data_IF_626024503924
#
_entry.id   IF_626024503924
#
_cell.length_a   1.000
_cell.length_b   1.000
_cell.length_c   1.000
_cell.angle_alpha   90.00
_cell.angle_beta   90.00
_cell.angle_gamma   90.00
#
_symmetry.space_group_name_H-M   'P 1'
#
loop_
_entity.id
_entity.type
_entity.pdbx_description
1 polymer ?
#
# COMPACT_ATOMS: atom_id res chain seq x y z
N UNK A 1 4.22 -5.12 35.21
CA UNK A 1 4.72 -5.85 34.22
C UNK A 1 4.90 -5.03 32.78
N UNK A 2 4.13 -3.44 33.26
CA UNK A 2 4.91 -3.24 31.61
C UNK A 2 6.33 -2.56 31.21
N UNK A 3 6.81 -2.21 32.61
CA UNK A 3 8.19 -1.93 33.02
C UNK A 3 9.24 -3.20 32.22
N UNK A 4 9.13 -4.36 32.42
CA UNK A 4 9.24 -5.44 32.46
C UNK A 4 9.61 -6.11 30.71
N UNK A 5 8.47 -5.39 30.40
CA UNK A 5 8.05 -5.73 28.47
C UNK A 5 8.87 -4.30 27.42
N UNK A 6 8.85 -3.36 28.28
CA UNK A 6 9.64 -2.22 27.09
C UNK A 6 11.31 -2.76 27.79
N UNK A 7 11.87 -3.05 28.73
CA UNK A 7 13.46 -3.64 28.76
C UNK A 7 13.76 -4.34 28.08
N UNK A 8 13.14 -5.97 28.04
CA UNK A 8 13.22 -6.65 27.07
C UNK A 8 13.06 -6.50 25.43
N UNK A 9 12.26 -5.68 25.64
CA UNK A 9 12.18 -4.98 23.75
C UNK A 9 13.02 -4.21 23.64
N UNK A 10 13.65 -3.53 24.35
CA UNK A 10 14.95 -2.82 24.35
C UNK A 10 16.54 -3.45 23.62
N UNK A 11 16.09 -4.89 25.25
CA UNK A 11 17.26 -5.78 24.84
C UNK A 11 17.42 -6.57 23.44
N UNK A 12 16.35 -6.56 23.03
CA UNK A 12 15.98 -7.46 21.47
C UNK A 12 16.54 -7.28 20.58
N UNK A 13 15.93 -5.48 20.88
CA UNK A 13 15.94 -4.30 19.64
C UNK A 13 17.48 -4.16 19.49
N UNK A 14 18.12 -3.72 20.71
CA UNK A 14 19.58 -3.61 20.42
C UNK A 14 20.34 -5.18 19.99
N UNK A 15 19.90 -6.11 20.66
CA UNK A 15 20.78 -7.56 19.90
C UNK A 15 20.35 -7.76 18.63
N UNK A 16 19.11 -7.15 18.08
CA UNK A 16 19.08 -8.00 16.30
C UNK A 16 19.13 -6.45 15.81
N UNK A 17 19.61 -5.67 15.89
CA UNK A 17 19.84 -4.36 15.42
C UNK A 17 20.87 -4.56 13.67
N UNK A 18 21.85 -5.41 14.37
CA UNK A 18 22.74 -5.62 12.83
C UNK A 18 22.04 -6.20 12.04
N UNK A 19 21.58 -7.84 12.50
CA UNK A 19 21.30 -8.50 11.93
C UNK A 19 19.81 -7.97 11.14
N UNK A 20 19.01 -7.17 11.78
CA UNK A 20 18.08 -6.44 11.07
C UNK A 20 18.27 -5.51 9.93
N UNK A 21 19.93 -4.85 10.01
CA UNK A 21 20.12 -3.57 8.94
C UNK A 21 20.50 -4.92 7.98
N UNK A 22 21.31 -5.88 8.06
CA UNK A 22 21.90 -6.89 7.13
C UNK A 22 20.48 -7.75 6.00
N UNK A 23 19.63 -8.44 7.07
CA UNK A 23 18.44 -8.91 6.21
C UNK A 23 17.72 -8.05 5.53
N UNK A 24 17.35 -6.50 5.73
CA UNK A 24 16.78 -5.43 5.16
C UNK A 24 17.70 -5.51 3.71
N UNK A 25 18.64 -5.55 3.60
CA UNK A 25 19.75 -4.80 2.74
C UNK A 25 19.32 -6.02 1.66
N UNK A 26 19.44 -7.33 2.15
CA UNK A 26 19.45 -8.43 1.47
C UNK A 26 18.02 -8.58 0.95
N UNK A 27 17.07 -8.09 1.65
CA UNK A 27 15.56 -8.37 0.67
C UNK A 27 15.55 -7.01 -0.56
N UNK A 28 16.32 -6.09 0.52
CA UNK A 28 16.67 -4.76 -1.01
C UNK A 28 17.32 -5.38 -1.92
N UNK A 29 18.18 -6.14 -2.62
CA UNK A 29 18.71 -6.81 -3.31
C UNK A 29 18.30 -7.44 -4.02
N UNK A 30 17.29 -8.51 -3.07
CA UNK A 30 16.41 -9.52 -4.02
C UNK A 30 15.65 -8.89 -4.51
N UNK A 31 14.86 -7.64 -4.37
CA UNK A 31 14.04 -7.18 -4.72
C UNK A 31 14.43 -6.26 -6.05
N UNK A 32 15.86 -6.01 -6.41
CA UNK A 32 16.26 -5.32 -6.94
C UNK A 32 16.62 -6.33 -8.48
N UNK A 33 17.09 -7.64 -7.95
CA UNK A 33 17.50 -8.47 -8.91
C UNK A 33 18.97 -8.58 -9.24
N UNK A 34 20.18 -8.14 -7.73
CA UNK A 34 21.23 -8.25 -7.65
C UNK A 34 22.18 -9.44 -6.86
N UNK A 35 21.33 -9.80 -6.56
CA UNK A 35 21.69 -11.21 -6.00
C UNK A 35 22.39 -12.18 -6.51
N UNK A 36 23.44 -13.23 -6.31
CA UNK A 36 23.99 -14.07 -7.10
C UNK A 36 23.17 -15.15 -6.85
N UNK A 37 22.02 -16.02 -8.05
CA UNK A 37 21.49 -17.26 -7.74
C UNK A 37 22.31 -17.95 -8.21
N UNK A 38 22.50 -19.43 -7.01
CA UNK A 38 24.12 -20.41 -6.85
C UNK A 38 23.85 -20.75 -8.34
N UNK A 39 25.03 -21.01 -8.58
CA UNK A 39 25.85 -21.85 -9.41
C UNK A 39 25.22 -21.59 -11.00
N UNK A 40 25.17 -20.72 -11.49
CA UNK A 40 25.14 -20.66 -12.99
C UNK A 40 25.65 -19.15 -13.71
N UNK A 41 26.41 -19.14 -14.54
CA UNK A 41 27.38 -18.26 -14.78
C UNK A 41 26.72 -17.23 -15.57
N UNK A 42 27.20 -16.10 -14.98
CA UNK A 42 27.37 -14.65 -15.19
C UNK A 42 27.15 -14.62 -16.65
N UNK A 43 26.15 -14.58 -17.32
CA UNK A 43 25.52 -13.78 -18.59
C UNK A 43 24.86 -12.35 -18.00
N UNK A 44 25.72 -11.70 -17.92
CA UNK A 44 25.17 -9.89 -18.66
C UNK A 44 23.89 -10.41 -18.64
N UNK A 45 22.92 -10.42 -17.39
CA UNK A 45 21.30 -10.73 -18.45
C UNK A 45 20.58 -9.35 -18.83
N UNK A 46 21.11 -9.51 -20.32
CA UNK A 46 19.99 -8.54 -21.12
C UNK A 46 18.84 -8.24 -21.14
N UNK A 47 18.47 -7.15 -20.57
CA UNK A 47 17.42 -6.48 -20.06
C UNK A 47 16.87 -6.60 -21.65
N UNK A 48 15.41 -7.71 -21.49
CA UNK A 48 15.10 -8.06 -23.11
C UNK A 48 15.04 -6.29 -23.78
N UNK A 49 15.24 -6.56 -25.24
CA UNK A 49 15.97 -4.93 -25.90
C UNK A 49 14.57 -4.14 -25.66
N UNK A 50 13.14 -4.59 -25.74
CA UNK A 50 12.03 -3.72 -25.65
C UNK A 50 11.97 -2.85 -24.46
N UNK A 51 12.45 -3.19 -23.16
CA UNK A 51 13.23 -1.92 -21.93
C UNK A 51 13.70 -1.33 -22.41
N UNK A 52 14.84 -1.11 -23.17
CA UNK A 52 15.46 0.01 -23.29
C UNK A 52 15.04 1.74 -23.99
N UNK A 53 13.46 1.21 -24.84
CA UNK A 53 13.54 1.93 -26.24
C UNK A 53 12.28 2.85 -25.23
N UNK A 54 11.63 1.92 -24.16
CA UNK A 54 10.63 3.33 -23.70
C UNK A 54 11.33 3.77 -22.07
N UNK A 55 9.90 5.09 -22.18
CA UNK A 55 10.54 5.43 -21.16
C UNK A 55 9.66 4.14 -19.74
N UNK A 56 10.30 4.27 -18.53
CA UNK A 56 10.15 3.80 -17.54
C UNK A 56 8.80 3.91 -17.06
N UNK A 57 7.88 2.56 -16.32
CA UNK A 57 6.64 3.50 -15.79
C UNK A 57 6.75 2.92 -13.57
N UNK A 58 5.89 4.12 -13.52
CA UNK A 58 6.36 4.49 -11.95
C UNK A 58 4.27 4.16 -11.65
N UNK A 59 4.05 3.08 -11.87
CA UNK A 59 2.68 2.59 -11.04
C UNK A 59 2.26 3.01 -9.29
N UNK A 60 1.74 3.90 -9.07
CA UNK A 60 1.17 4.45 -7.65
C UNK A 60 -0.33 3.13 -7.38
N UNK A 61 -0.24 2.49 -6.35
CA UNK A 61 -1.34 1.51 -5.79
C UNK A 61 -1.94 2.28 -4.75
N UNK A 62 -2.99 2.41 -4.87
CA UNK A 62 -3.26 3.79 -3.96
C UNK A 62 -4.49 3.49 -3.38
N UNK A 63 -4.87 3.61 -2.22
CA UNK A 63 -6.33 3.09 -1.55
C UNK A 63 -6.13 2.56 -0.01
N UNK A 64 -7.39 2.96 0.90
CA UNK A 64 -7.23 2.84 1.91
C UNK A 64 -7.00 1.13 1.96
N UNK A 65 -6.48 0.88 3.70
CA UNK A 65 -6.35 -0.74 3.99
C UNK A 65 -7.76 -0.93 4.23
N UNK A 66 -7.50 -2.61 3.28
CA UNK A 66 -8.81 -2.88 3.41
C UNK A 66 -9.45 -2.98 1.87
N UNK A 67 -8.95 -2.23 1.04
CA UNK A 67 -9.93 -1.77 -0.11
C UNK A 67 -9.95 -2.41 -1.23
N UNK A 68 -8.89 -3.60 -1.16
CA UNK A 68 -8.98 -4.58 -2.28
C UNK A 68 -7.86 -4.29 -2.97
N UNK A 69 -6.59 -3.18 -2.66
CA UNK A 69 -5.77 -3.53 -3.92
C UNK A 69 -4.92 -4.02 -4.17
N UNK A 70 -4.86 -5.24 -3.69
CA UNK A 70 -4.22 -6.60 -4.53
C UNK A 70 -5.02 -6.96 -5.54
N UNK A 71 -6.61 -7.16 -5.53
CA UNK A 71 -7.38 -7.62 -5.87
C UNK A 71 -7.42 -7.19 -7.89
N UNK A 72 -7.37 -5.32 -7.62
CA UNK A 72 -7.07 -4.83 -8.48
C UNK A 72 -5.63 -4.78 -9.40
N UNK A 73 -4.91 -5.06 -8.41
CA UNK A 73 -3.18 -5.35 -8.99
C UNK A 73 -3.81 -6.53 -10.08
N UNK A 74 -3.70 -7.89 -9.55
CA UNK A 74 -3.91 -8.95 -10.02
C UNK A 74 -4.06 -8.69 -11.32
N UNK A 75 -5.10 -7.90 -12.12
CA UNK A 75 -5.82 -7.57 -12.69
C UNK A 75 -5.11 -6.65 -13.88
N UNK A 76 -4.55 -5.60 -13.18
CA UNK A 76 -3.12 -5.25 -13.90
C UNK A 76 -2.14 -5.66 -14.28
N UNK A 77 -1.94 -6.80 -14.26
CA UNK A 77 -0.27 -7.43 -13.56
C UNK A 77 -0.69 -8.26 -15.23
N UNK A 78 -2.03 -9.10 -15.49
CA UNK A 78 -2.52 -9.13 -16.82
C UNK A 78 -2.56 -8.41 -17.72
N UNK A 79 -2.65 -7.25 -17.13
CA UNK A 79 -2.39 -6.06 -18.89
C UNK A 79 -1.19 -6.48 -19.86
N UNK A 80 -1.42 -6.38 -21.20
CA UNK A 80 -0.73 -6.43 -21.78
C UNK A 80 0.75 -6.41 -21.71
N UNK A 81 0.61 -4.49 -20.94
CA UNK A 81 2.08 -4.03 -20.84
C UNK A 81 2.60 -5.03 -19.35
N UNK A 82 1.94 -4.82 -18.48
CA UNK A 82 2.34 -5.36 -17.04
C UNK A 82 2.80 -7.45 -17.66
N UNK A 83 2.09 -7.72 -18.15
CA UNK A 83 2.41 -9.05 -18.29
C UNK A 83 3.81 -9.31 -19.04
N UNK A 84 4.30 -8.44 -19.32
CA UNK A 84 5.86 -8.53 -20.29
C UNK A 84 6.66 -8.17 -19.30
N UNK A 85 6.15 -6.66 -18.34
CA UNK A 85 7.25 -6.26 -17.79
C UNK A 85 7.04 -6.69 -16.40
N UNK A 86 6.27 -7.12 -15.82
CA UNK A 86 6.19 -7.52 -14.31
C UNK A 86 7.25 -8.28 -13.56
N UNK A 87 7.53 -9.09 -14.54
CA UNK A 87 8.77 -9.86 -13.80
C UNK A 87 9.84 -9.33 -13.99
N UNK A 88 10.18 -8.03 -14.42
CA UNK A 88 11.49 -7.59 -14.13
C UNK A 88 11.36 -5.69 -13.50
N UNK A 89 9.87 -5.77 -13.35
CA UNK A 89 9.56 -4.74 -12.37
C UNK A 89 9.81 -4.40 -10.67
N UNK A 90 9.87 -3.74 -9.60
CA UNK A 90 10.17 -3.62 -8.53
C UNK A 90 9.23 -3.48 -8.00
N UNK A 91 8.44 -4.43 -7.32
CA UNK A 91 7.24 -3.90 -6.06
C UNK A 91 7.74 -3.24 -4.98
N UNK A 92 7.15 -2.79 -4.52
CA UNK A 92 7.64 -1.97 -3.41
C UNK A 92 6.24 -2.00 -2.42
N UNK A 93 6.26 -2.84 -1.33
CA UNK A 93 4.86 -2.83 -0.79
C UNK A 93 5.67 -2.38 1.32
N UNK A 94 5.30 -1.42 1.66
CA UNK A 94 6.31 -1.55 2.99
C UNK A 94 5.46 -2.21 3.92
N UNK A 95 4.57 -3.05 3.74
CA UNK A 95 4.04 -4.10 4.71
C UNK A 95 4.77 -5.42 4.65
N UNK A 96 5.32 -6.25 3.19
CA UNK A 96 6.03 -6.82 2.99
C UNK A 96 7.28 -6.95 3.92
N UNK A 97 8.13 -5.57 3.76
CA UNK A 97 9.25 -5.63 4.69
C UNK A 97 8.96 -6.02 6.09
N UNK A 98 7.41 -5.71 6.22
CA UNK A 98 7.46 -6.15 7.95
C UNK A 98 7.14 -7.77 8.15
N UNK A 99 7.22 -8.41 7.40
CA UNK A 99 7.02 -10.12 7.55
C UNK A 99 8.18 -10.75 7.62
N UNK A 100 9.12 -9.87 6.62
CA UNK A 100 10.48 -10.65 6.79
C UNK A 100 11.48 -9.74 8.20
N UNK A 101 11.38 -9.17 8.69
CA UNK A 101 11.55 -8.35 9.78
C UNK A 101 12.18 -9.18 10.95
N UNK A 102 13.25 -9.52 11.04
CA UNK A 102 13.79 -10.48 12.13
C UNK A 102 12.85 -9.95 13.74
N UNK A 103 12.95 -8.83 14.31
CA UNK A 103 12.20 -8.48 15.36
C UNK A 103 10.86 -8.73 15.19
N UNK A 104 10.30 -8.32 14.17
CA UNK A 104 8.62 -8.82 13.88
C UNK A 104 8.67 -10.86 14.28
N UNK A 105 9.34 -11.38 13.62
CA UNK A 105 9.12 -12.63 13.42
C UNK A 105 9.80 -13.02 15.11
N UNK A 106 10.60 -12.34 15.41
CA UNK A 106 10.87 -12.98 17.15
C UNK A 106 10.17 -12.46 18.13
N UNK A 107 8.85 -11.49 17.69
CA UNK A 107 8.23 -11.05 19.04
C UNK A 107 6.86 -11.88 18.15
N UNK A 108 6.25 -11.90 17.14
CA UNK A 108 5.16 -13.07 16.59
C UNK A 108 5.18 -14.45 17.08
N UNK A 109 6.38 -14.90 17.41
CA UNK A 109 6.55 -16.45 17.58
C UNK A 109 6.53 -16.62 19.04
N UNK A 110 6.54 -15.68 20.07
CA UNK A 110 6.57 -15.94 21.34
C UNK A 110 5.17 -15.89 22.34
N UNK A 111 3.75 -15.80 21.25
CA UNK A 111 2.85 -15.40 21.64
C UNK A 111 2.41 -14.86 22.68
N UNK A 112 0.92 -14.78 22.56
CA UNK A 112 0.66 -13.29 23.12
C UNK A 112 1.02 -12.22 23.42
N UNK A 113 1.94 -11.64 21.97
CA UNK A 113 1.93 -10.54 22.18
C UNK A 113 0.98 -9.23 21.35
N UNK A 114 0.63 -7.79 21.75
CA UNK A 114 -0.38 -7.25 20.94
C UNK A 114 0.52 -7.11 19.45
N UNK A 115 -0.27 -7.25 18.66
CA UNK A 115 0.11 -7.84 17.53
C UNK A 115 -0.01 -6.31 16.39
N UNK A 116 -0.42 -5.76 17.12
CA UNK A 116 -0.37 -4.11 16.54
C UNK A 116 0.19 -3.32 17.03
N UNK A 117 0.62 -3.11 18.70
CA UNK A 117 1.67 -3.02 18.96
C UNK A 117 3.06 -3.60 18.11
N UNK A 118 3.89 -4.40 18.05
CA UNK A 118 4.63 -5.45 17.51
C UNK A 118 4.83 -4.86 15.91
N UNK A 119 3.44 -4.90 15.15
CA UNK A 119 3.28 -3.91 13.91
C UNK A 119 3.81 -2.43 14.00
N UNK A 120 3.79 -1.64 15.15
CA UNK A 120 4.08 -0.31 15.03
C UNK A 120 5.44 -0.55 15.42
N UNK A 121 6.06 -0.74 16.07
CA UNK A 121 7.32 -0.88 16.21
C UNK A 121 8.19 -1.43 15.76
N UNK A 122 7.90 -1.96 14.52
CA UNK A 122 8.58 -2.31 12.89
C UNK A 122 8.58 -1.05 11.66
N UNK A 123 7.37 -0.53 11.50
CA UNK A 123 6.63 0.12 10.73
C UNK A 123 7.95 1.08 10.31
N UNK A 124 8.28 1.79 11.12
CA UNK A 124 9.76 3.02 10.24
C UNK A 124 10.30 2.56 10.12
N UNK A 125 11.14 1.42 10.02
CA UNK A 125 12.33 0.99 9.75
C UNK A 125 11.47 -0.28 8.12
N UNK A 126 10.74 -0.52 8.31
CA UNK A 126 9.89 -1.17 6.99
C UNK A 126 9.52 0.06 5.86
N UNK A 127 9.29 1.22 6.59
CA UNK A 127 8.66 2.24 5.93
C UNK A 127 10.42 2.71 5.04
N UNK A 128 11.36 3.16 6.22
CA UNK A 128 12.44 3.19 5.50
C UNK A 128 13.37 2.28 4.55
N UNK A 129 12.55 1.21 4.64
CA UNK A 129 13.25 0.04 3.87
C UNK A 129 12.31 0.24 2.42
N UNK A 130 11.60 0.44 2.27
CA UNK A 130 10.56 0.58 0.88
C UNK A 130 10.89 2.01 0.00
N UNK A 131 11.21 3.30 1.26
CA UNK A 131 11.99 4.02 0.62
C UNK A 131 13.45 4.34 0.16
N UNK A 132 13.69 3.32 0.96
CA UNK A 132 15.33 3.18 0.09
C UNK A 132 15.28 2.28 -0.93
N UNK A 133 14.41 0.86 -1.39
CA UNK A 133 14.64 0.28 -2.48
C UNK A 133 13.49 1.19 -3.82
N UNK A 134 12.70 2.47 -3.14
CA UNK A 134 11.81 3.18 -4.39
C UNK A 134 13.22 4.24 -4.65
N UNK A 135 13.89 4.95 -3.94
CA UNK A 135 14.69 5.91 -4.79
C UNK A 135 15.88 4.74 -5.56
N UNK A 136 16.10 4.02 -5.10
CA UNK A 136 17.22 3.19 -5.91
C UNK A 136 16.42 2.60 -7.25
N UNK A 137 15.27 1.69 -6.98
CA UNK A 137 14.71 1.68 -8.17
C UNK A 137 14.65 2.48 -9.43
N UNK A 138 14.09 3.97 -8.99
CA UNK A 138 13.66 5.18 -9.42
C UNK A 138 14.99 5.93 -10.36
N UNK A 139 15.87 5.90 -9.28
CA UNK A 139 17.30 6.00 -9.79
C UNK A 139 17.87 5.40 -11.06
N UNK A 140 17.49 3.95 -11.12
CA UNK A 140 18.40 2.88 -11.93
C UNK A 140 17.09 2.71 -13.49
N UNK A 141 15.71 3.62 -13.69
CA UNK A 141 15.45 3.78 -14.69
C UNK A 141 14.31 2.63 -14.68
N UNK A 142 14.18 1.76 -13.79
CA UNK A 142 13.32 0.68 -13.33
C UNK A 142 11.58 1.05 -13.31
N UNK A 143 11.01 -0.20 -14.18
CA UNK A 143 9.70 -0.12 -13.86
C UNK A 143 9.05 -0.29 -12.09
N UNK A 144 8.54 0.39 -11.25
CA UNK A 144 8.57 0.20 -10.38
C UNK A 144 6.50 0.03 -10.02
N UNK A 145 6.28 -0.26 -9.39
CA UNK A 145 4.66 -0.96 -8.68
C UNK A 145 4.77 -0.46 -7.39
N UNK A 146 4.11 0.71 -6.82
CA UNK A 146 4.49 1.06 -5.24
C UNK A 146 3.03 1.03 -4.67
N UNK A 147 2.81 -0.13 -4.13
CA UNK A 147 1.80 -0.47 -3.58
C UNK A 147 1.45 0.33 -2.03
N UNK A 148 0.68 1.28 -1.71
CA UNK A 148 0.60 2.01 -0.78
C UNK A 148 -0.87 2.64 -0.08
N UNK A 149 -1.11 2.81 0.88
CA UNK A 149 -2.03 4.01 1.10
C UNK A 149 -2.49 5.11 0.67
N UNK A 150 -1.41 5.74 0.07
CA UNK A 150 -1.31 7.03 -0.07
C UNK A 150 -1.59 8.30 0.27
N UNK A 151 -2.24 8.00 1.28
CA UNK A 151 -2.60 8.79 2.64
C UNK A 151 -1.99 10.04 3.11
N UNK A 152 -0.65 9.93 2.66
CA UNK A 152 -0.16 10.81 2.91
C UNK A 152 0.33 12.02 1.98
N UNK A 153 0.05 13.20 1.72
CA UNK A 153 -0.13 14.08 0.44
C UNK A 153 1.38 14.49 0.00
N UNK A 154 2.31 15.03 1.14
CA UNK A 154 3.64 15.52 1.16
C UNK A 154 4.31 14.52 0.75
N UNK A 155 4.22 13.37 1.14
CA UNK A 155 5.47 12.36 0.47
C UNK A 155 5.13 11.77 -0.71
N UNK A 156 3.90 11.61 -1.62
CA UNK A 156 3.37 11.01 -2.53
C UNK A 156 3.69 12.68 -3.80
N UNK A 157 3.46 13.40 -3.52
CA UNK A 157 4.38 14.88 -3.96
C UNK A 157 5.35 14.88 -4.22
N UNK A 158 6.31 14.63 -3.32
CA UNK A 158 7.82 14.81 -3.51
C UNK A 158 7.96 13.93 -4.50
N UNK A 159 7.10 12.43 -4.15
CA UNK A 159 8.05 11.29 -4.71
C UNK A 159 7.19 11.39 -6.17
N UNK A 160 6.05 11.96 -6.67
CA UNK A 160 5.69 12.36 -8.12
C UNK A 160 7.44 13.35 -8.42
N UNK A 161 7.49 14.40 -7.35
CA UNK A 161 8.79 15.15 -8.12
C UNK A 161 9.92 15.12 -8.16
N UNK A 162 10.15 13.99 -7.59
CA UNK A 162 11.19 12.82 -7.71
C UNK A 162 11.44 12.34 -9.18
N UNK A 163 10.34 11.35 -9.30
CA UNK A 163 10.29 10.49 -10.70
C UNK A 163 10.81 11.03 -11.53
N UNK A 164 9.89 12.53 -11.90
CA UNK A 164 9.92 13.43 -13.01
C UNK A 164 11.32 14.09 -13.56
N UNK A 165 12.34 13.93 -11.98
CA UNK A 165 14.00 14.21 -12.45
C UNK A 165 14.56 13.52 -12.22
N UNK A 166 14.74 12.61 -12.01
CA UNK A 166 15.36 10.99 -12.02
C UNK A 166 16.33 11.02 -13.18
N UNK A 167 15.90 11.27 -14.38
CA UNK A 167 16.04 11.46 -15.54
C UNK A 167 17.40 12.03 -15.31
N UNK A 168 17.40 13.32 -14.65
CA UNK A 168 18.19 14.20 -14.77
C UNK A 168 19.36 14.11 -13.78
N UNK A 169 18.72 14.05 -12.87
CA UNK A 169 19.50 14.13 -11.04
C UNK A 169 19.14 12.82 -10.17
N UNK A 170 20.21 12.69 -9.60
CA UNK A 170 20.27 11.16 -8.74
C UNK A 170 19.44 11.70 -7.84
N UNK A 171 18.86 11.08 -6.39
CA UNK A 171 18.65 11.30 -5.56
C UNK A 171 18.49 10.46 -4.48
N UNK A 172 18.64 11.04 -2.84
CA UNK A 172 18.60 9.46 -2.23
C UNK A 172 17.65 10.33 -1.05
N UNK A 173 17.84 9.39 0.10
CA UNK A 173 16.50 9.59 0.66
C UNK A 173 16.64 10.72 1.57
N UNK A 174 15.89 11.23 1.97
CA UNK A 174 15.78 12.78 3.25
C UNK A 174 15.48 12.43 4.35
N UNK A 175 15.47 13.48 5.54
CA UNK A 175 15.56 13.21 6.67
C UNK A 175 14.09 12.90 7.00
N UNK A 176 13.02 12.60 5.93
CA UNK A 176 11.31 12.64 6.37
C UNK A 176 10.95 13.47 6.71
N UNK A 177 9.80 12.86 7.48
CA UNK A 177 8.94 13.57 8.57
C UNK A 177 9.56 13.74 9.93
N UNK A 178 10.40 14.86 10.41
CA UNK A 178 10.75 14.99 12.05
C UNK A 178 9.88 16.17 12.52
N UNK A 179 9.68 16.19 14.15
CA UNK A 179 9.14 16.88 14.26
C UNK A 179 10.33 17.33 15.89
N UNK A 180 11.39 18.47 15.90
CA UNK A 180 12.25 18.56 16.79
C UNK A 180 11.28 19.06 17.86
N UNK A 181 12.62 19.01 19.12
CA UNK A 181 11.98 19.55 20.23
C UNK A 181 11.36 20.46 21.08
N UNK A 182 11.49 21.77 19.58
CA UNK A 182 10.86 23.12 19.94
C UNK A 182 9.42 23.26 19.33
N UNK A 183 9.32 22.19 18.09
CA UNK A 183 7.56 22.00 17.64
C UNK A 183 7.99 21.95 16.13
N UNK A 184 9.57 23.01 15.56
CA UNK A 184 10.21 22.69 14.21
C UNK A 184 9.70 21.45 13.42
N UNK A 185 8.79 21.21 12.05
CA UNK A 185 8.13 20.25 11.38
C UNK A 185 9.52 20.36 10.55
N UNK A 186 10.47 19.07 10.12
CA UNK A 186 11.14 18.99 8.90
C UNK A 186 10.59 17.96 7.97
N UNK A 187 10.06 18.16 6.91
CA UNK A 187 9.32 17.28 5.89
C UNK A 187 10.13 17.08 4.29
N UNK A 188 11.17 16.03 4.66
CA UNK A 188 11.82 16.02 3.12
C UNK A 188 12.06 14.77 2.95
N UNK A 189 11.17 13.83 2.04
CA UNK A 189 11.69 12.25 2.19
C UNK A 189 12.93 12.32 0.77
N UNK A 190 12.90 13.00 0.28
CA UNK A 190 14.04 12.78 -1.36
C UNK A 190 14.89 14.18 -1.08
N UNK A 191 16.22 13.69 -1.41
CA UNK A 191 16.95 14.64 -1.21
C UNK A 191 18.12 15.03 -3.14
N UNK A 192 18.19 16.21 -3.65
CA UNK A 192 18.56 15.79 -4.57
C UNK A 192 20.47 15.32 -4.15
N UNK A 193 21.43 14.49 -5.01
CA UNK A 193 22.65 14.66 -5.12
C UNK A 193 23.13 15.31 -6.07
N UNK A 194 24.30 16.08 -5.93
CA UNK A 194 25.34 16.77 -7.00
C UNK A 194 26.11 15.83 -7.22
N UNK A 195 25.76 15.11 -8.81
CA UNK A 195 26.98 14.36 -9.33
C UNK A 195 27.05 15.51 -10.16
N UNK A 196 28.32 15.60 -10.61
CA UNK A 196 29.27 15.78 -11.86
C UNK A 196 28.36 15.08 -13.05
N UNK A 197 27.78 15.62 -14.12
CA UNK A 197 27.41 14.84 -15.17
C UNK A 197 28.36 13.96 -15.89
N UNK A 198 28.87 12.83 -15.26
CA UNK A 198 29.23 11.53 -15.73
C UNK A 198 28.31 11.22 -17.21
N UNK A 199 28.68 11.30 -17.81
CA UNK A 199 27.80 10.67 -19.68
C UNK A 199 28.82 9.35 -19.21
N UNK A 200 28.47 8.59 -18.33
CA UNK A 200 28.77 7.02 -18.40
C UNK A 200 27.78 6.53 -20.01
N UNK A 201 28.18 6.24 -20.96
CA UNK A 201 27.38 5.56 -21.53
C UNK A 201 26.27 5.55 -22.88
N UNK A 202 26.44 7.01 -23.48
CA UNK A 202 25.51 7.31 -24.49
C UNK A 202 23.80 7.25 -24.56
N UNK A 203 23.24 7.19 -23.59
CA UNK A 203 21.88 6.80 -23.68
C UNK A 203 21.72 7.19 -22.26
N UNK A 204 20.99 8.45 -23.05
CA UNK A 204 19.78 9.21 -22.21
C UNK A 204 18.97 9.13 -21.08
N UNK A 205 18.90 8.98 -19.62
CA UNK A 205 17.77 8.48 -19.34
C UNK A 205 16.44 8.86 -19.40
N UNK A 206 15.33 8.16 -19.68
CA UNK A 206 14.16 8.56 -19.90
C UNK A 206 13.40 8.98 -18.65
N UNK A 207 12.49 10.02 -19.03
CA UNK A 207 11.73 10.86 -18.02
C UNK A 207 10.38 9.57 -17.86
N UNK A 208 9.89 9.80 -16.72
CA UNK A 208 8.98 8.29 -16.24
C UNK A 208 7.80 8.78 -16.76
N UNK A 209 7.00 7.48 -17.25
CA UNK A 209 5.78 7.84 -17.02
C UNK A 209 4.81 7.52 -15.97
N UNK A 210 4.28 8.07 -15.15
CA UNK A 210 3.59 7.79 -14.14
C UNK A 210 2.35 7.90 -14.01
N UNK A 211 2.03 6.22 -13.36
CA UNK A 211 0.09 5.74 -13.70
C UNK A 211 -0.37 6.00 -12.08
N UNK A 212 -1.66 6.27 -11.91
CA UNK A 212 -2.44 5.93 -10.52
C UNK A 212 -3.09 4.82 -11.01
N UNK A 213 -3.63 4.17 -9.95
CA UNK A 213 -4.42 3.65 -9.67
C UNK A 213 -5.73 3.57 -8.34
N UNK A 214 -6.18 4.02 -7.99
CA UNK A 214 -7.06 4.41 -6.69
C UNK A 214 -8.18 3.22 -6.96
N UNK A 215 -7.87 2.69 -5.25
CA UNK A 215 -9.12 1.70 -4.88
C UNK A 215 -9.79 2.09 -3.87
N UNK A 216 -11.11 2.13 -3.79
CA UNK A 216 -12.30 2.49 -2.89
C UNK A 216 -13.39 1.69 -2.86
N UNK A 217 -13.58 1.56 -1.69
CA UNK A 217 -14.48 0.68 -0.75
C UNK A 217 -15.51 1.68 0.24
N UNK A 218 -16.35 1.39 0.85
CA UNK A 218 -17.62 1.53 1.82
C UNK A 218 -16.34 1.38 2.73
N UNK A 219 -16.06 2.10 3.77
CA UNK A 219 -14.86 1.77 4.98
C UNK A 219 -15.48 0.81 5.86
N UNK A 220 -17.04 0.29 6.37
CA UNK A 220 -17.41 -0.45 6.64
C UNK A 220 -17.34 -2.00 6.33
N UNK A 221 -16.84 -2.04 4.92
CA UNK A 221 -16.73 -3.39 4.10
C UNK A 221 -15.20 -3.79 4.30
N UNK A 222 -14.52 -2.03 4.35
CA UNK A 222 -13.17 -2.29 4.60
C UNK A 222 -12.16 -2.61 6.16
N UNK A 223 -13.04 -2.32 6.50
CA UNK A 223 -13.10 -2.91 8.55
C UNK A 223 -13.10 -4.33 8.15
N UNK A 224 -14.39 -5.15 7.86
CA UNK A 224 -14.59 -6.65 7.97
C UNK A 224 -13.28 -7.52 7.04
N UNK A 225 -13.19 -6.24 6.40
CA UNK A 225 -12.06 -6.98 5.71
C UNK A 225 -10.69 -6.87 6.59
N UNK A 226 -10.14 -6.32 7.03
CA UNK A 226 -9.16 -6.34 7.88
C UNK A 226 -9.25 -7.05 9.47
N UNK A 227 -10.47 -7.27 9.96
CA UNK A 227 -10.69 -8.43 11.14
C UNK A 227 -10.85 -9.45 10.31
N UNK A 228 -11.42 -10.20 9.26
CA UNK A 228 -11.07 -11.20 8.13
C UNK A 228 -9.77 -11.30 7.96
N UNK A 229 -8.78 -10.51 7.83
CA UNK A 229 -7.31 -10.82 7.46
C UNK A 229 -6.54 -10.72 9.30
N UNK A 230 -6.75 -10.35 10.16
CA UNK A 230 -6.74 -10.57 11.36
C UNK A 230 -6.94 -11.71 11.64
N UNK A 231 -7.85 -12.20 11.85
CA UNK A 231 -8.09 -13.88 12.00
C UNK A 231 -7.41 -14.95 11.09
N UNK A 232 -7.56 -14.89 9.94
CA UNK A 232 -6.46 -15.90 8.86
C UNK A 232 -4.99 -15.47 9.13
N UNK A 233 -4.86 -14.46 8.96
CA UNK A 233 -3.56 -14.50 8.53
C UNK A 233 -2.67 -13.76 9.88
N UNK A 234 -3.27 -13.44 10.66
CA UNK A 234 -2.73 -12.77 11.84
C UNK A 234 -1.55 -11.21 11.36
N UNK A 235 -3.01 -10.43 10.69
CA UNK A 235 -2.12 -9.09 10.53
C UNK A 235 -3.45 -8.33 11.13
N UNK A 236 -3.31 -7.57 12.18
CA UNK A 236 -4.76 -6.59 12.87
C UNK A 236 -3.88 -5.31 12.08
N UNK A 237 -5.18 -4.41 11.85
CA UNK A 237 -4.69 -2.77 11.62
C UNK A 237 -6.03 -2.12 12.86
N UNK A 238 -5.55 -1.12 13.17
CA UNK A 238 -6.69 -0.02 14.40
C UNK A 238 -7.57 0.20 13.33
N UNK A 239 -8.74 0.19 13.58
CA UNK A 239 -9.92 0.85 13.06
C UNK A 239 -9.83 2.24 12.60
N UNK A 240 -9.35 2.36 13.55
CA UNK A 240 -8.93 4.57 13.48
C UNK A 240 -8.14 4.89 12.72
N UNK A 241 -7.00 4.03 12.64
CA UNK A 241 -5.80 4.01 11.35
C UNK A 241 -6.27 4.13 10.40
N UNK A 242 -7.17 2.60 9.99
CA UNK A 242 -7.63 2.13 8.63
C UNK A 242 -8.84 3.09 8.30
N UNK A 243 -9.73 3.81 8.99
CA UNK A 243 -10.50 5.30 8.51
C UNK A 243 -10.07 6.14 7.98
N UNK A 244 -8.83 6.58 8.69
CA UNK A 244 -7.58 7.71 8.47
C UNK A 244 -7.30 7.36 7.26
N UNK A 245 -6.87 6.14 6.92
CA UNK A 245 -6.21 6.08 5.40
C UNK A 245 -7.28 5.93 4.25
N UNK A 246 -8.19 5.89 4.52
CA UNK A 246 -9.33 5.86 3.73
C UNK A 246 -9.88 7.31 3.47
N UNK A 247 -9.87 8.09 4.36
CA UNK A 247 -10.38 9.42 4.41
C UNK A 247 -9.15 9.89 3.80
N UNK A 248 -8.25 10.34 4.04
CA UNK A 248 -7.29 10.99 3.56
C UNK A 248 -6.89 10.84 2.09
N UNK A 249 -6.82 9.14 1.75
CA UNK A 249 -7.11 9.16 0.24
C UNK A 249 -7.46 9.57 -0.65
N UNK A 250 -8.83 9.65 -0.24
CA UNK A 250 -10.16 10.11 -0.71
C UNK A 250 -10.17 11.32 -0.93
N UNK A 251 -9.66 12.25 -0.04
CA UNK A 251 -9.67 13.62 -0.16
C UNK A 251 -8.17 14.08 -0.98
N UNK A 252 -7.64 13.32 -1.19
CA UNK A 252 -6.03 13.78 -1.97
C UNK A 252 -6.22 13.01 -3.30
N UNK A 253 -7.18 11.90 -3.92
CA UNK A 253 -7.10 11.23 -4.74
C UNK A 253 -7.25 12.41 -6.24
N UNK A 254 -8.32 13.26 -6.09
CA UNK A 254 -8.18 14.48 -7.49
C UNK A 254 -6.65 15.24 -7.57
N UNK A 255 -6.33 15.62 -6.90
CA UNK A 255 -5.33 16.07 -6.54
C UNK A 255 -3.89 15.15 -6.89
N UNK A 256 -3.75 14.13 -6.69
CA UNK A 256 -2.72 12.92 -7.52
C UNK A 256 -2.96 13.07 -9.00
N UNK A 257 -4.36 12.89 -9.43
CA UNK A 257 -5.15 12.57 -10.91
C UNK A 257 -4.50 13.92 -11.43
N UNK A 258 -4.36 15.08 -10.41
CA UNK A 258 -3.07 16.09 -11.44
C UNK A 258 -1.98 16.14 -11.86
N UNK A 259 -1.31 15.52 -11.42
CA UNK A 259 0.02 15.21 -11.07
C UNK A 259 1.00 14.23 -12.04
N UNK A 260 0.04 12.90 -11.91
CA UNK A 260 0.50 11.91 -12.84
C UNK A 260 -0.54 11.99 -14.49
N UNK A 261 0.32 11.17 -15.26
CA UNK A 261 -0.02 11.04 -16.32
C UNK A 261 -1.32 9.76 -16.69
N UNK A 262 -1.65 9.50 -16.37
CA UNK A 262 -2.70 8.02 -16.28
C UNK A 262 -3.19 8.16 -14.65
N UNK A 263 -4.78 8.04 -14.74
CA UNK A 263 -4.83 7.66 -13.45
C UNK A 263 -6.41 6.51 -13.67
N UNK A 264 -6.63 5.59 -13.24
CA UNK A 264 -7.72 4.35 -13.27
C UNK A 264 -8.39 4.48 -10.96
N UNK A 265 -9.52 4.82 -11.41
CA UNK A 265 -10.31 4.42 -10.08
C UNK A 265 -10.91 3.56 -10.04
N UNK A 266 -11.02 2.40 -9.11
CA UNK A 266 -11.63 1.34 -9.18
C UNK A 266 -12.73 1.85 -7.25
N UNK A 267 -14.11 0.68 -8.03
CA UNK A 267 -14.51 0.64 -6.52
C UNK A 267 -14.66 -1.02 -6.29
N UNK A 268 -14.51 -1.29 -5.30
CA UNK A 268 -14.56 -2.91 -5.28
C UNK A 268 -16.02 -3.22 -3.89
N UNK A 269 -16.61 -2.52 -4.01
CA UNK A 269 -18.22 -2.52 -2.60
C UNK A 269 -18.80 -3.40 -3.19
N UNK A 270 -18.57 -4.07 -4.52
CA UNK A 270 -19.46 -5.44 -5.21
C UNK A 270 -18.83 -6.75 -3.54
N UNK A 271 -19.73 -7.56 -3.05
CA UNK A 271 -19.92 -8.59 -2.06
C UNK A 271 -19.13 -9.90 -3.07
N UNK A 272 -19.40 -9.92 -4.24
CA UNK A 272 -18.75 -11.16 -5.29
C UNK A 272 -18.63 -10.37 -6.83
N UNK A 273 -17.40 -10.49 -7.23
CA UNK A 273 -17.21 -10.00 -8.43
C UNK A 273 -16.09 -9.39 -8.69
N UNK A 274 -16.15 -8.88 -10.01
CA UNK A 274 -14.48 -8.12 -10.16
C UNK A 274 -14.79 -6.61 -9.54
N UNK A 275 -13.58 -6.04 -9.40
CA UNK A 275 -13.33 -4.36 -9.32
C UNK A 275 -14.35 -3.88 -10.31
N UNK A 276 -14.87 -2.65 -10.37
CA UNK A 276 -15.81 -1.96 -11.16
C UNK A 276 -14.85 -0.89 -11.53
N UNK A 277 -14.37 -0.42 -12.77
CA UNK A 277 -13.98 0.68 -13.44
C UNK A 277 -14.83 1.48 -13.10
N UNK A 278 -14.61 3.15 -12.26
CA UNK A 278 -15.62 3.92 -11.71
C UNK A 278 -14.89 5.28 -12.51
N UNK A 279 -13.63 5.48 -12.75
CA UNK A 279 -13.16 6.54 -12.94
C UNK A 279 -11.76 6.58 -13.99
N UNK A 280 -11.32 7.32 -14.82
CA UNK A 280 -10.36 6.85 -15.64
C UNK A 280 -10.04 8.60 -16.28
N UNK A 281 -8.62 8.67 -16.37
CA UNK A 281 -7.88 9.77 -16.63
C UNK A 281 -7.23 9.37 -18.08
N UNK A 282 -6.55 9.75 -18.77
CA UNK A 282 -5.54 9.55 -19.72
C UNK A 282 -4.83 10.99 -20.53
N UNK A 283 -3.61 10.85 -20.18
CA UNK A 283 -2.77 12.32 -20.18
C UNK A 283 -3.56 13.24 -19.79
N UNK A 284 -3.15 14.21 -20.39
CA UNK A 284 -3.93 15.96 -20.04
C UNK A 284 -5.33 15.85 -20.37
N UNK A 285 -6.52 14.63 -20.15
CA UNK A 285 -7.36 14.78 -20.39
C UNK A 285 -8.20 14.65 -18.45
N UNK A 286 -8.99 15.67 -18.37
CA UNK A 286 -10.02 15.51 -17.15
C UNK A 286 -10.08 14.23 -16.71
N UNK A 287 -10.12 13.96 -15.31
CA UNK A 287 -10.82 12.36 -14.81
C UNK A 287 -12.27 12.67 -15.05
N UNK A 288 -12.40 11.77 -16.61
CA UNK A 288 -13.90 10.97 -16.45
C UNK A 288 -14.48 9.99 -15.09
N UNK A 289 -15.73 10.05 -15.15
CA UNK A 289 -16.38 9.02 -13.57
C UNK A 289 -17.42 8.76 -14.06
N UNK A 290 -17.85 7.39 -13.69
CA UNK A 290 -19.28 6.90 -13.19
C UNK A 290 -19.81 8.32 -12.08
N UNK A 291 -20.99 9.02 -12.89
CA UNK A 291 -21.68 9.43 -12.09
C UNK A 291 -22.05 8.91 -10.73
N UNK A 292 -23.14 8.14 -10.97
CA UNK A 292 -23.67 6.77 -10.20
C UNK A 292 -23.18 6.20 -9.13
N UNK A 293 -21.76 5.81 -9.23
CA UNK A 293 -20.72 5.33 -8.53
C UNK A 293 -19.88 5.88 -7.95
N UNK A 294 -19.10 7.51 -8.48
CA UNK A 294 -18.32 8.36 -7.70
C UNK A 294 -18.86 8.56 -6.22
N UNK A 295 -19.49 8.63 -6.13
CA UNK A 295 -19.92 9.09 -4.81
C UNK A 295 -19.66 8.04 -3.73
N UNK A 296 -19.15 6.93 -3.86
CA UNK A 296 -18.41 5.85 -2.84
C UNK A 296 -17.15 7.13 -2.43
N UNK A 297 -16.46 7.33 -3.45
CA UNK A 297 -15.53 8.47 -2.90
C UNK A 297 -15.29 9.81 -2.08
N UNK A 298 -16.22 10.43 -2.35
CA UNK A 298 -16.88 11.39 -1.83
C UNK A 298 -17.38 11.32 -0.39
N UNK A 299 -18.28 10.09 -0.56
CA UNK A 299 -18.57 9.55 1.06
C UNK A 299 -17.40 9.42 1.88
N UNK A 300 -16.47 8.43 1.41
CA UNK A 300 -15.55 7.79 1.99
C UNK A 300 -14.35 9.09 2.60
N UNK A 301 -14.47 10.36 1.64
CA UNK A 301 -13.28 11.39 1.94
C UNK A 301 -14.43 12.05 3.07
N UNK A 302 -15.65 11.89 3.48
CA UNK A 302 -16.81 12.47 4.32
C UNK A 302 -16.39 11.61 6.24
N UNK A 303 -15.84 10.68 5.61
CA UNK A 303 -16.20 9.57 7.33
C UNK A 303 -15.85 10.29 7.87
N UNK A 304 -16.18 9.67 9.46
CA UNK A 304 -15.66 10.28 10.50
C UNK A 304 -14.53 9.33 11.26
N UNK A 305 -13.31 9.46 11.28
CA UNK A 305 -12.44 8.66 11.50
C UNK A 305 -11.93 8.31 12.98
N UNK A 306 -13.11 8.95 13.69
CA UNK A 306 -13.16 8.77 15.84
C UNK A 306 -14.51 7.82 15.86
N UNK A 307 -15.40 7.25 14.84
CA UNK A 307 -16.38 6.50 14.66
C UNK A 307 -16.18 5.33 15.76
N UNK A 308 -16.89 5.42 16.87
CA UNK A 308 -16.74 4.22 17.56
C UNK A 308 -18.12 3.22 17.41
N UNK A 309 -18.96 3.32 16.41
CA UNK A 309 -20.10 3.26 16.12
C UNK A 309 -20.15 3.24 14.67
N UNK A 310 -21.00 1.81 13.88
CA UNK A 310 -21.72 2.16 12.36
C UNK A 310 -22.03 3.32 12.58
N UNK A 311 -23.06 4.12 13.24
CA UNK A 311 -24.04 4.84 12.98
C UNK A 311 -23.26 6.38 13.37
N UNK A 312 -21.93 6.10 13.98
CA UNK A 312 -21.50 7.93 13.59
C UNK A 312 -20.69 7.66 12.62
N UNK A 313 -20.15 6.94 11.24
CA UNK A 313 -19.37 6.84 10.44
C UNK A 313 -19.51 7.50 9.68
N UNK A 314 -20.59 7.85 9.40
CA UNK A 314 -21.33 8.65 8.46
C UNK A 314 -21.85 10.11 8.75
N UNK A 315 -22.29 11.42 8.54
CA UNK A 315 -23.12 12.34 8.61
C UNK A 315 -24.46 11.62 8.58
N UNK A 316 -25.89 12.11 9.41
CA UNK A 316 -27.30 12.09 8.72
C UNK A 316 -27.27 12.78 7.41
N UNK A 317 -28.53 11.82 6.58
CA UNK A 317 -28.71 10.65 6.69
C UNK A 317 -27.72 9.99 6.65
N UNK A 318 -27.58 8.69 7.64
CA UNK A 318 -26.34 7.58 7.47
C UNK A 318 -26.64 6.94 5.87
N UNK A 319 -25.91 6.53 4.97
CA UNK A 319 -25.99 5.54 4.34
C UNK A 319 -26.42 4.04 4.35
N UNK A 320 -25.61 4.00 5.50
CA UNK A 320 -25.92 2.51 6.04
C UNK A 320 -26.92 2.18 6.82
N UNK A 321 -27.79 3.02 6.62
CA UNK A 321 -29.29 2.64 7.15
C UNK A 321 -30.51 3.28 6.24
N UNK A 322 -29.83 3.56 5.11
CA UNK A 322 -30.45 3.35 3.78
C UNK A 322 -30.86 1.79 3.21
N UNK A 323 -32.26 1.67 2.24
CA UNK A 323 -32.66 0.89 1.95
C UNK A 323 -31.50 0.38 0.81
N UNK A 324 -30.96 -0.48 0.56
CA UNK A 324 -29.99 -1.06 -0.71
C UNK A 324 -28.55 -1.05 -0.05
N UNK A 325 -28.52 -0.95 1.20
CA UNK A 325 -27.23 -1.27 2.25
C UNK A 325 -27.35 -2.48 2.63
N UNK A 326 -26.05 -2.88 2.57
CA UNK A 326 -25.44 -4.26 3.76
C UNK A 326 -26.01 -3.82 4.43
N UNK A 327 -25.93 -3.17 5.61
CA UNK A 327 -26.03 -3.03 6.94
C UNK A 327 -27.95 -3.05 7.21
N UNK A 328 -28.53 -2.35 6.24
CA UNK A 328 -29.73 -2.48 6.92
C UNK A 328 -30.55 -3.83 6.32
N UNK A 329 -30.09 -3.84 5.03
CA UNK A 329 -30.41 -5.30 4.20
C UNK A 329 -30.21 -6.91 4.60
N UNK A 330 -29.12 -6.68 5.38
CA UNK A 330 -28.62 -8.15 5.68
C UNK A 330 -27.92 -8.09 7.57
N UNK A 331 -28.00 -6.89 8.01
CA UNK A 331 -27.00 -7.47 9.27
C UNK A 331 -28.43 -6.99 9.92
N UNK A 332 -29.13 -6.09 9.72
CA UNK A 332 -30.59 -5.98 10.34
C UNK A 332 -31.61 -6.55 10.10
N UNK A 333 -31.31 -7.47 8.88
CA UNK A 333 -32.72 -8.15 8.80
C UNK A 333 -33.04 -9.05 9.64
N UNK A 334 -34.56 -9.05 9.87
CA UNK A 334 -35.23 -9.94 10.91
C UNK A 334 -34.63 -11.78 10.37
N UNK A 335 -34.19 -12.14 8.87
CA UNK A 335 -34.15 -13.20 8.94
C UNK A 335 -32.91 -13.42 9.46
N UNK A 336 -31.89 -12.92 9.78
CA UNK A 336 -30.74 -12.60 9.91
C UNK A 336 -30.65 -14.04 11.22
N UNK A 337 -31.04 -13.91 11.88
CA UNK A 337 -31.50 -14.99 13.04
C UNK A 337 -31.27 -16.30 12.76
N UNK A 338 -32.25 -16.72 11.88
CA UNK A 338 -32.61 -18.16 11.49
C UNK A 338 -31.66 -18.00 10.33
N UNK A 339 -30.64 -17.69 9.37
CA UNK A 339 -29.70 -17.53 8.47
C UNK A 339 -28.43 -18.20 9.33
N UNK A 340 -28.74 -17.69 10.11
CA UNK A 340 -27.12 -17.75 11.31
C UNK A 340 -27.41 -19.05 12.04
N UNK A 341 -28.25 -19.44 12.57
CA UNK A 341 -28.72 -20.69 12.77
C UNK A 341 -28.50 -21.81 12.14
N UNK A 342 -29.14 -22.19 10.84
CA UNK A 342 -28.62 -23.32 9.92
C UNK A 342 -27.23 -22.44 9.51
N UNK A 343 -26.89 -21.98 9.15
CA UNK A 343 -25.49 -21.78 8.78
C UNK A 343 -24.67 -22.78 10.38
N UNK A 344 -25.03 -22.52 11.40
CA UNK A 344 -24.62 -23.11 12.61
C UNK A 344 -24.73 -24.68 12.24
N UNK A 345 -25.51 -24.87 12.09
CA UNK A 345 -26.28 -26.30 12.68
C UNK A 345 -25.18 -27.30 11.26
N UNK A 346 -25.48 -26.56 9.86
CA UNK A 346 -24.92 -26.75 8.56
C UNK A 346 -23.39 -27.41 9.18
N UNK A 347 -22.42 -26.09 9.19
CA UNK A 347 -20.91 -26.55 9.98
C UNK A 347 -20.85 -27.44 10.90
N UNK A 348 -22.09 -27.81 12.17
CA UNK A 348 -21.64 -28.44 13.23
C UNK A 348 -22.29 -29.64 12.60
N UNK A 349 -22.84 -30.13 11.71
CA UNK A 349 -22.95 -31.11 10.65
C UNK A 349 -21.84 -31.91 10.11
N UNK A 350 -20.80 -30.69 9.43
CA UNK A 350 -19.80 -31.24 8.73
C UNK A 350 -18.72 -31.82 9.98
N UNK A 351 -18.59 -31.11 10.63
CA UNK A 351 -17.35 -31.26 11.31
C UNK A 351 -17.66 -32.47 12.11
N UNK A 352 -18.71 -32.47 12.48
CA UNK A 352 -19.48 -34.23 12.94
C UNK A 352 -18.85 -35.23 12.21
N UNK A 353 -18.95 -34.87 10.97
CA UNK A 353 -18.92 -36.17 9.70
C UNK A 353 -17.17 -35.88 9.46
N UNK A 354 -16.11 -35.49 9.75
CA UNK A 354 -15.10 -35.67 10.25
C UNK A 354 -14.89 -36.11 10.75
#
# INVERSE_FOLDING_TARGET
MAATREQRFERLTKNLKVARVFSTLLEEMKAIGIAPNDDSQCTDVMAPVAHCDRSPVLLFMGGGMGAGKSTVLKDILKEPFWSGAAGNAVIIEADAFKETDVIYKALSSRGHHDMIQTAELVHQSSTNAASSLLVTALNEGRDVIMDGTLSWVPFVVQTITMARNVHRRRYRMGAGYKVAKDGAVTENYWEQIEEEEQEQDGKKRKPYRIELVGVVCDAYLAVIRGIRRAIINRRAVRVKSQLKSHKRFANAFLTYCQLVDNARLYCTNALEGPPKLIGWKDRDRNLLVDPDEINCLKMVGRLNEEANSIYELYKHPNPACESGSIWKDIVLSPSRLNIQKELKYSIQRVERSK
#
